data_IF_545615109440
#
_entry.id   IF_545615109440
#
_cell.length_a   1.000
_cell.length_b   1.000
_cell.length_c   1.000
_cell.angle_alpha   90.00
_cell.angle_beta   90.00
_cell.angle_gamma   90.00
#
_symmetry.space_group_name_H-M   'P 1'
#
loop_
_entity.id
_entity.type
_entity.pdbx_description
1 polymer ?
#
# COMPACT_ATOMS: atom_id res chain seq x y z
N UNK A 1 -10.96 11.77 2.71
CA UNK A 1 -10.22 10.69 3.61
C UNK A 1 -11.60 10.20 4.84
N UNK A 2 -11.56 9.16 4.65
CA UNK A 2 -12.90 8.97 6.07
C UNK A 2 -12.09 8.29 7.37
N UNK A 3 -12.46 8.03 8.42
CA UNK A 3 -12.54 7.50 9.68
C UNK A 3 -13.50 5.75 9.64
N UNK A 4 -12.22 4.66 9.94
CA UNK A 4 -12.86 3.05 9.75
C UNK A 4 -12.61 2.84 11.31
N UNK A 5 -13.91 2.02 11.30
CA UNK A 5 -13.56 0.85 12.38
C UNK A 5 -12.56 -0.58 12.96
N UNK A 6 -12.30 0.01 13.68
CA UNK A 6 -10.84 -0.87 14.32
C UNK A 6 -10.89 -1.93 13.42
N UNK A 7 -11.87 -3.23 13.19
CA UNK A 7 -11.96 -4.50 12.63
C UNK A 7 -11.98 -4.22 11.08
N UNK A 8 -12.18 -3.06 10.58
CA UNK A 8 -12.10 -2.75 9.06
C UNK A 8 -10.75 -2.34 8.68
N UNK A 9 -9.69 -2.29 9.83
CA UNK A 9 -8.18 -1.54 9.45
C UNK A 9 -7.77 -2.55 8.54
N UNK A 10 -7.31 -3.68 8.12
CA UNK A 10 -6.60 -4.17 7.07
C UNK A 10 -7.70 -5.12 6.42
N UNK A 11 -7.17 -5.58 4.78
CA UNK A 11 -7.96 -6.68 3.99
C UNK A 11 -7.43 -8.06 4.16
N UNK A 12 -7.16 -8.42 5.18
CA UNK A 12 -6.51 -9.57 5.45
C UNK A 12 -7.73 -11.21 4.39
N UNK A 13 -8.33 -11.00 4.07
CA UNK A 13 -9.21 -12.00 3.28
C UNK A 13 -9.07 -11.72 1.94
N UNK A 14 -9.58 -10.31 1.45
CA UNK A 14 -9.93 -9.77 0.64
C UNK A 14 -8.46 -9.47 -0.69
N UNK A 15 -7.27 -9.79 0.52
CA UNK A 15 -6.34 -9.51 -0.32
C UNK A 15 -5.28 -10.76 -0.25
N UNK A 16 -5.80 -12.50 0.32
CA UNK A 16 -5.01 -13.55 0.25
C UNK A 16 -4.14 -13.71 -0.17
N UNK A 17 -4.17 -13.35 -1.71
CA UNK A 17 -3.34 -13.80 -2.80
C UNK A 17 -2.35 -13.49 -3.10
N UNK A 18 -1.73 -11.48 -2.16
CA UNK A 18 -0.90 -11.98 -2.17
C UNK A 18 0.57 -12.16 -1.14
N UNK A 19 -0.39 -12.47 -0.10
CA UNK A 19 0.56 -13.65 0.24
C UNK A 19 1.34 -14.68 -0.41
N UNK A 20 0.92 -15.26 -1.20
CA UNK A 20 1.71 -15.94 -2.07
C UNK A 20 2.90 -15.13 -2.92
N UNK A 21 2.46 -14.09 -3.54
CA UNK A 21 3.57 -13.03 -4.21
C UNK A 21 4.61 -12.86 -3.63
N UNK A 22 3.89 -12.40 -1.68
CA UNK A 22 5.02 -11.59 -0.93
C UNK A 22 6.41 -12.85 -0.68
N UNK A 23 5.83 -14.16 -0.26
CA UNK A 23 7.68 -14.92 -0.71
C UNK A 23 7.84 -15.15 -1.47
N UNK A 24 7.33 -15.19 -2.68
CA UNK A 24 8.83 -15.19 -3.60
C UNK A 24 8.99 -14.14 -3.91
N UNK A 25 8.74 -12.66 -3.79
CA UNK A 25 9.30 -11.46 -3.83
C UNK A 25 10.97 -11.23 -2.76
N UNK A 26 10.11 -11.61 -1.18
CA UNK A 26 10.94 -12.31 -0.48
C UNK A 26 12.47 -12.66 -0.60
N UNK A 27 12.26 -14.18 -1.34
CA UNK A 27 13.25 -14.96 -1.73
C UNK A 27 14.06 -13.85 -2.92
N UNK A 28 13.66 -13.45 -3.33
CA UNK A 28 14.41 -13.12 -4.49
C UNK A 28 14.56 -11.57 -4.90
N UNK A 29 14.26 -10.49 -3.85
CA UNK A 29 13.97 -9.31 -4.16
C UNK A 29 13.96 -8.57 -2.61
N UNK A 30 14.09 -9.04 -1.23
CA UNK A 30 14.47 -8.72 0.05
C UNK A 30 14.79 -7.60 -0.05
N UNK A 31 16.18 -7.43 -0.35
CA UNK A 31 16.52 -5.84 -0.31
C UNK A 31 16.42 -4.87 -1.32
N UNK A 32 15.49 -5.16 -2.14
CA UNK A 32 14.62 -3.83 -2.77
C UNK A 32 13.23 -3.65 -1.92
N UNK A 33 12.98 -4.90 -1.25
CA UNK A 33 11.54 -4.15 -0.88
C UNK A 33 11.17 -4.21 0.68
N UNK A 34 12.59 -4.44 1.29
CA UNK A 34 12.51 -4.20 3.07
C UNK A 34 13.16 -3.41 3.08
N UNK A 35 13.42 -2.20 4.21
CA UNK A 35 14.69 -1.55 4.91
C UNK A 35 13.82 -1.16 6.29
N UNK A 36 14.71 -1.82 7.12
CA UNK A 36 14.67 -1.48 8.65
C UNK A 36 15.96 -0.75 9.27
N UNK A 37 15.49 0.99 9.68
CA UNK A 37 16.34 1.66 10.70
C UNK A 37 16.13 1.15 12.02
N UNK A 38 17.29 0.69 12.46
CA UNK A 38 17.40 0.03 13.62
C UNK A 38 17.43 0.92 14.99
N UNK A 39 17.54 2.10 14.75
CA UNK A 39 17.16 3.44 15.31
C UNK A 39 16.31 3.78 16.12
N UNK A 40 14.98 3.15 15.28
CA UNK A 40 14.04 3.63 15.36
C UNK A 40 12.59 2.02 15.77
N UNK A 41 13.45 1.10 15.43
CA UNK A 41 13.15 0.03 15.78
C UNK A 41 12.02 -0.28 17.39
N UNK A 42 12.23 0.50 18.31
CA UNK A 42 10.78 0.30 19.02
C UNK A 42 10.01 0.96 18.04
N UNK A 43 9.51 1.82 17.60
CA UNK A 43 7.96 2.15 16.88
C UNK A 43 7.53 0.43 16.22
N UNK A 44 8.45 -0.10 15.47
CA UNK A 44 8.31 -1.46 14.37
C UNK A 44 8.18 -2.47 16.01
N UNK A 45 8.53 -2.82 17.09
CA UNK A 45 7.88 -3.32 17.93
C UNK A 45 6.16 -2.96 18.38
N UNK A 46 6.76 -1.73 18.90
CA UNK A 46 4.89 -1.05 19.02
C UNK A 46 3.77 -1.41 18.23
N UNK A 47 3.70 -0.91 16.89
CA UNK A 47 3.64 -1.10 15.81
C UNK A 47 3.29 -3.16 15.72
N UNK A 48 3.90 -4.06 15.74
CA UNK A 48 4.14 -5.43 15.73
C UNK A 48 3.09 -5.84 16.67
N UNK A 49 2.99 -5.54 18.17
CA UNK A 49 2.47 -5.99 19.19
C UNK A 49 0.94 -5.55 18.68
N UNK A 50 0.87 -4.03 18.25
CA UNK A 50 -0.42 -3.52 18.05
C UNK A 50 -1.85 -4.66 17.08
N UNK A 51 -0.64 -4.86 15.68
CA UNK A 51 -1.13 -5.61 14.94
C UNK A 51 -1.31 -7.14 15.53
N UNK A 52 -0.47 -7.91 16.33
CA UNK A 52 -0.94 -8.78 16.53
C UNK A 52 -2.03 -8.72 17.87
N UNK A 53 -2.04 -8.14 18.55
CA UNK A 53 -3.52 -7.96 18.84
C UNK A 53 -4.88 -7.81 18.33
N UNK A 54 -4.35 -6.65 17.28
CA UNK A 54 -5.58 -6.63 16.08
C UNK A 54 -5.95 -8.38 15.81
N UNK A 55 -4.86 -8.97 15.24
CA UNK A 55 -4.97 -10.36 14.54
C UNK A 55 -5.47 -10.96 15.27
N UNK A 56 -4.63 -11.63 16.73
CA UNK A 56 -5.79 -12.28 17.66
C UNK A 56 -7.49 -11.80 18.24
N UNK A 57 -7.28 -10.54 17.90
CA UNK A 57 -8.94 -10.29 18.21
C UNK A 57 -10.00 -10.46 17.31
N UNK A 58 -9.24 -10.08 15.35
CA UNK A 58 -10.25 -10.04 14.94
C UNK A 58 -10.46 -11.05 13.82
N UNK A 59 -9.27 -12.56 14.19
CA UNK A 59 -8.88 -12.84 12.80
C UNK A 59 -8.09 -14.01 13.82
N UNK A 60 -8.79 -14.47 14.73
CA UNK A 60 -8.17 -15.71 15.90
C UNK A 60 -8.22 -16.79 15.18
N UNK A 61 -9.34 -17.29 14.71
CA UNK A 61 -9.25 -18.54 13.51
C UNK A 61 -8.30 -18.50 12.81
N UNK A 62 -7.82 -17.71 11.65
CA UNK A 62 -6.82 -17.27 10.98
C UNK A 62 -5.62 -17.40 11.45
N UNK A 63 -5.01 -17.02 12.70
CA UNK A 63 -4.00 -16.49 13.31
C UNK A 63 -3.87 -17.50 14.65
N UNK A 64 -2.69 -18.12 14.63
CA UNK A 64 -2.41 -19.05 16.10
C UNK A 64 -0.97 -18.12 16.72
N UNK A 65 -1.01 -17.70 16.97
CA UNK A 65 0.88 -17.40 18.25
C UNK A 65 1.31 -18.35 18.74
N UNK A 66 2.47 -18.26 18.65
CA UNK A 66 2.75 -19.23 19.88
C UNK A 66 4.73 -18.70 19.99
N UNK A 67 5.21 -19.53 21.19
CA UNK A 67 6.49 -18.69 21.46
C UNK A 67 7.24 -18.54 20.27
N UNK A 68 7.25 -19.36 19.55
CA UNK A 68 8.75 -19.36 18.41
C UNK A 68 7.74 -19.47 17.22
N UNK A 69 7.08 -19.22 17.02
CA UNK A 69 6.13 -19.31 15.76
C UNK A 69 4.91 -18.86 15.60
N UNK A 70 4.43 -18.33 14.47
CA UNK A 70 2.97 -17.86 14.24
C UNK A 70 2.18 -18.67 12.94
N UNK A 71 1.12 -19.34 13.26
CA UNK A 71 0.91 -20.21 12.50
C UNK A 71 -0.61 -19.35 11.61
N UNK A 72 -0.81 -19.45 10.26
CA UNK A 72 -2.20 -18.45 9.27
C UNK A 72 -2.38 -19.89 8.91
N UNK A 73 -3.55 -19.66 8.73
CA UNK A 73 -4.72 -20.36 8.03
C UNK A 73 -5.73 -19.58 7.31
N UNK A 74 -5.87 -19.25 6.06
CA UNK A 74 -6.53 -18.49 5.31
C UNK A 74 -7.01 -19.68 4.27
N UNK A 75 -8.12 -19.51 4.33
CA UNK A 75 -8.78 -20.82 3.18
C UNK A 75 -7.75 -21.75 2.06
N UNK A 76 -7.20 -21.28 1.41
CA UNK A 76 -6.46 -22.04 0.30
C UNK A 76 -5.08 -21.49 0.60
N UNK A 77 -4.96 -20.85 1.68
CA UNK A 77 -3.01 -20.74 2.08
C UNK A 77 -3.05 -21.37 3.48
N UNK A 78 -1.91 -22.14 3.88
CA UNK A 78 -1.55 -21.71 5.27
C UNK A 78 -0.34 -21.79 5.36
N UNK A 79 0.78 -20.98 6.38
CA UNK A 79 1.67 -20.63 6.43
C UNK A 79 2.43 -21.10 8.26
N UNK A 80 3.58 -21.71 8.55
CA UNK A 80 3.98 -21.39 9.82
C UNK A 80 5.52 -20.29 9.33
N UNK A 81 5.42 -19.25 10.18
CA UNK A 81 6.47 -18.06 10.31
C UNK A 81 7.16 -18.44 11.99
N UNK A 82 8.47 -18.97 11.62
CA UNK A 82 9.15 -18.84 12.75
C UNK A 82 9.65 -17.16 12.95
N UNK A 83 8.99 -16.78 14.03
CA UNK A 83 9.16 -15.85 14.81
C UNK A 83 10.44 -15.19 15.32
N UNK A 84 11.54 -16.30 15.76
CA UNK A 84 12.51 -16.38 16.86
C UNK A 84 13.08 -15.56 15.49
N UNK A 85 14.15 -15.25 14.22
CA UNK A 85 14.83 -15.44 13.04
C UNK A 85 14.06 -13.99 12.40
N UNK A 86 13.35 -13.52 12.91
CA UNK A 86 12.70 -12.35 11.91
C UNK A 86 12.76 -11.11 12.78
N UNK A 87 13.30 -10.10 11.82
CA UNK A 87 12.69 -8.70 12.92
C UNK A 87 10.64 -8.48 13.04
N UNK A 88 10.99 -7.11 13.68
CA UNK A 88 9.16 -6.82 13.72
C UNK A 88 8.66 -6.57 12.59
N UNK A 89 9.74 -5.90 11.41
CA UNK A 89 8.79 -5.28 10.33
C UNK A 89 9.11 -6.54 9.62
N UNK A 90 9.72 -7.65 9.10
CA UNK A 90 9.75 -9.35 8.57
C UNK A 90 8.31 -9.80 8.99
N UNK A 91 8.49 -9.60 10.78
CA UNK A 91 7.18 -10.60 10.97
C UNK A 91 5.73 -10.07 10.32
N UNK A 92 5.45 -8.58 11.13
CA UNK A 92 4.33 -7.77 10.52
C UNK A 92 4.08 -7.84 8.50
N UNK A 93 5.17 -7.42 7.95
CA UNK A 93 5.10 -8.01 6.30
C UNK A 93 4.58 -9.32 5.95
N UNK A 94 4.99 -10.41 6.85
CA UNK A 94 4.57 -11.59 6.68
C UNK A 94 3.38 -12.08 7.13
N UNK A 95 2.69 -11.33 7.99
CA UNK A 95 1.27 -11.45 8.35
C UNK A 95 0.44 -10.87 7.90
N UNK A 96 0.65 -9.56 7.05
CA UNK A 96 -0.39 -8.98 6.45
C UNK A 96 -0.30 -8.67 4.68
N UNK A 97 -1.68 -8.80 3.94
CA UNK A 97 -0.99 -8.50 2.51
C UNK A 97 -0.88 -7.06 1.94
N UNK A 98 -0.96 -6.34 2.83
CA UNK A 98 -0.92 -4.66 2.87
C UNK A 98 0.48 -4.83 2.29
N UNK A 99 1.06 -3.32 2.01
CA UNK A 99 2.14 -2.66 2.23
C UNK A 99 2.51 -2.13 3.19
N UNK A 100 3.83 -1.78 4.03
CA UNK A 100 3.94 -1.58 5.35
C UNK A 100 4.64 -0.31 5.49
N UNK A 101 4.74 1.26 5.88
CA UNK A 101 5.63 2.23 5.57
C UNK A 101 5.23 2.64 7.71
N UNK A 102 6.76 3.03 8.06
CA UNK A 102 6.40 3.53 9.13
C UNK A 102 6.98 4.64 9.09
N UNK A 103 6.63 5.75 9.16
CA UNK A 103 6.75 7.32 9.32
C UNK A 103 7.30 7.64 10.88
N UNK A 104 8.05 8.60 11.15
CA UNK A 104 8.61 8.50 12.42
C UNK A 104 8.18 10.33 12.20
N UNK A 105 7.94 11.49 13.46
CA UNK A 105 8.08 12.33 13.22
C UNK A 105 9.44 13.05 14.08
N UNK A 106 10.22 13.68 13.08
CA UNK A 106 11.47 14.18 13.44
C UNK A 106 11.00 15.61 13.24
N UNK A 107 11.47 16.45 14.27
CA UNK A 107 10.84 18.07 14.54
C UNK A 107 9.65 18.37 13.64
N UNK A 108 9.52 18.46 12.80
CA UNK A 108 8.28 19.27 12.18
C UNK A 108 7.91 18.15 10.86
N UNK A 109 8.85 17.47 10.91
CA UNK A 109 8.80 16.03 9.04
C UNK A 109 8.38 14.97 9.58
N UNK A 110 7.56 14.13 8.94
CA UNK A 110 7.35 13.04 9.18
C UNK A 110 8.65 12.14 8.17
N UNK A 111 8.98 11.31 8.57
CA UNK A 111 10.65 10.77 7.88
C UNK A 111 10.05 9.66 7.63
N UNK A 112 10.12 8.77 6.74
CA UNK A 112 10.37 7.11 6.33
C UNK A 112 11.18 6.31 6.80
N UNK A 113 11.38 5.69 7.94
CA UNK A 113 12.39 4.76 8.56
C UNK A 113 12.31 3.56 8.59
N UNK A 114 11.09 3.00 8.34
CA UNK A 114 11.02 0.96 8.13
C UNK A 114 10.00 1.40 7.35
N UNK A 115 10.12 0.48 6.26
CA UNK A 115 9.04 0.41 4.96
C UNK A 115 9.37 -1.57 4.53
N UNK A 116 7.93 -2.10 4.26
CA UNK A 116 7.96 -3.46 3.43
C UNK A 116 7.29 -3.12 2.39
N UNK A 117 7.79 -3.30 0.95
CA UNK A 117 7.12 -2.64 -0.22
C UNK A 117 7.11 -4.02 -1.01
N UNK A 118 5.90 -4.62 -1.16
CA UNK A 118 5.92 -5.23 -2.03
C UNK A 118 4.93 -4.96 -3.20
N UNK A 119 4.16 -3.95 -3.47
CA UNK A 119 3.79 -3.48 -4.63
C UNK A 119 3.74 -2.05 -4.63
N UNK A 120 5.14 -2.23 -5.32
CA UNK A 120 5.49 -0.71 -5.56
C UNK A 120 4.41 0.12 -6.86
N UNK A 121 4.33 1.23 -7.08
CA UNK A 121 3.69 1.81 -8.05
C UNK A 121 4.80 2.73 -9.11
N UNK A 122 5.27 1.78 -9.18
CA UNK A 122 6.69 2.40 -9.94
C UNK A 122 7.56 3.60 -9.43
N UNK A 123 8.05 3.25 -8.37
CA UNK A 123 8.80 4.06 -7.60
C UNK A 123 9.97 2.87 -6.47
N UNK A 124 11.31 3.33 -6.45
CA UNK A 124 12.15 2.56 -5.71
C UNK A 124 11.90 2.77 -4.26
N UNK A 125 11.96 1.80 -3.30
CA UNK A 125 12.23 2.11 -1.68
C UNK A 125 13.06 2.77 -1.12
N UNK A 126 14.38 2.50 -1.86
CA UNK A 126 16.07 2.87 -1.50
C UNK A 126 16.09 4.35 -1.63
N UNK A 127 15.62 5.39 -2.51
CA UNK A 127 15.39 6.29 -3.29
C UNK A 127 14.42 6.93 -2.25
N UNK A 128 14.06 6.48 -1.24
CA UNK A 128 12.88 7.17 -0.63
C UNK A 128 13.07 6.81 1.01
N UNK A 129 13.76 6.20 1.62
CA UNK A 129 13.99 5.45 2.75
C UNK A 129 14.80 6.64 3.73
N UNK A 130 14.65 7.32 4.47
CA UNK A 130 15.43 8.44 5.38
C UNK A 130 14.77 9.45 4.71
N UNK A 131 13.97 9.64 3.67
CA UNK A 131 13.57 10.85 3.49
C UNK A 131 12.19 11.49 3.91
N UNK A 132 11.76 12.23 3.84
CA UNK A 132 10.77 13.73 4.56
C UNK A 132 9.47 13.16 3.53
N UNK A 133 8.40 13.39 3.45
CA UNK A 133 7.20 13.32 2.86
C UNK A 133 7.16 14.18 1.88
N UNK A 134 7.37 15.22 2.10
CA UNK A 134 7.69 16.69 0.90
C UNK A 134 8.98 15.63 0.13
N UNK A 135 9.92 15.38 0.21
CA UNK A 135 10.52 15.05 -0.74
C UNK A 135 10.27 13.57 -1.35
N UNK A 136 9.78 12.61 -0.88
CA UNK A 136 9.17 11.43 -1.34
C UNK A 136 8.20 11.64 -2.41
N UNK A 137 7.35 13.05 -1.99
CA UNK A 137 6.28 13.26 -2.86
C UNK A 137 6.92 14.56 -4.28
N UNK A 138 7.73 14.87 -4.08
CA UNK A 138 8.53 15.72 -4.86
C UNK A 138 8.23 15.95 -6.29
N UNK A 139 8.41 14.43 -6.82
CA UNK A 139 7.76 13.75 -8.25
C UNK A 139 6.09 14.18 -8.52
N UNK A 140 4.85 14.28 -7.51
CA UNK A 140 4.16 14.13 -7.99
C UNK A 140 3.84 16.08 -8.27
N UNK A 141 3.23 16.23 -8.85
CA UNK A 141 2.81 17.59 -9.54
C UNK A 141 1.52 18.27 -8.62
N UNK A 142 2.53 19.62 -8.46
CA UNK A 142 1.95 20.24 -7.52
C UNK A 142 2.00 19.95 -5.75
N UNK A 143 2.59 19.06 -5.54
CA UNK A 143 2.62 18.39 -4.17
C UNK A 143 2.76 19.70 -3.09
N UNK A 144 3.93 19.86 -3.20
CA UNK A 144 4.68 20.70 -2.46
C UNK A 144 3.57 22.23 -2.25
N UNK A 145 3.35 22.88 -3.62
CA UNK A 145 1.74 23.92 -3.01
C UNK A 145 1.25 23.76 -2.53
N UNK A 146 0.30 22.83 -2.34
CA UNK A 146 -0.93 22.36 -2.73
C UNK A 146 -1.87 20.87 -1.78
N UNK A 147 -0.37 20.61 -1.32
CA UNK A 147 -0.78 19.35 -0.69
C UNK A 147 0.19 19.27 0.72
N UNK A 148 1.43 19.39 0.41
CA UNK A 148 2.65 19.51 1.77
C UNK A 148 1.89 19.83 3.12
N UNK A 149 1.47 21.04 3.24
CA UNK A 149 0.78 21.71 4.31
C UNK A 149 -0.41 20.93 4.77
N UNK A 150 -1.53 20.63 4.30
CA UNK A 150 -2.45 19.78 4.34
C UNK A 150 -1.87 17.90 5.01
N UNK A 151 -0.82 17.91 4.65
CA UNK A 151 -0.68 16.29 4.73
C UNK A 151 -0.37 16.22 6.34
N UNK A 152 0.90 17.20 6.46
CA UNK A 152 1.75 17.17 7.80
C UNK A 152 0.62 17.69 8.79
N UNK A 153 -0.08 18.54 8.39
CA UNK A 153 -1.68 19.08 9.25
C UNK A 153 -2.63 18.07 9.85
N UNK A 154 -2.56 17.36 8.43
CA UNK A 154 -3.61 15.99 9.16
C UNK A 154 -2.50 15.22 9.69
N UNK A 155 -1.25 14.78 9.64
CA UNK A 155 -0.60 13.27 10.25
C UNK A 155 -0.33 13.82 11.69
N UNK A 156 0.00 15.11 12.02
CA UNK A 156 0.41 16.07 13.25
C UNK A 156 -1.03 16.01 13.98
N UNK A 157 -2.30 15.80 13.59
CA UNK A 157 -3.14 15.92 14.43
C UNK A 157 -4.11 14.65 14.59
N UNK A 158 -3.49 13.21 14.17
CA UNK A 158 -4.32 12.07 13.42
C UNK A 158 -4.30 11.45 15.02
N UNK A 159 -5.77 11.16 15.67
CA UNK A 159 -5.77 10.57 16.91
C UNK A 159 -5.13 9.49 17.00
N UNK A 160 -4.73 9.31 17.61
CA UNK A 160 -3.87 7.54 18.48
C UNK A 160 -5.11 6.54 18.57
N UNK A 161 -6.19 7.05 18.82
CA UNK A 161 -7.42 5.75 18.89
C UNK A 161 -8.24 5.56 17.86
N UNK A 162 -7.82 6.08 16.62
CA UNK A 162 -8.66 6.17 15.02
C UNK A 162 -7.29 5.91 14.12
N UNK A 163 -8.45 5.19 13.41
CA UNK A 163 -7.63 4.85 12.05
C UNK A 163 -8.35 5.16 11.12
N UNK A 164 -7.64 6.39 10.05
CA UNK A 164 -8.15 6.69 8.93
C UNK A 164 -7.70 5.93 7.51
N UNK A 165 -9.12 6.13 6.48
CA UNK A 165 -8.43 5.31 5.41
C UNK A 165 -8.73 6.50 3.97
N UNK A 166 -7.80 5.97 2.93
CA UNK A 166 -8.32 7.17 1.04
C UNK A 166 -7.72 5.79 0.57
N UNK A 167 -8.12 6.08 -0.51
CA UNK A 167 -8.09 5.33 -1.97
C UNK A 167 -7.56 6.30 -3.24
N UNK A 168 -6.44 5.81 -3.71
CA UNK A 168 -5.36 6.22 -4.78
C UNK A 168 -6.00 5.32 -5.86
N UNK A 169 -5.71 5.40 -7.02
CA UNK A 169 -6.04 4.93 -8.08
C UNK A 169 -5.35 5.14 -9.77
N UNK A 170 -4.99 4.38 -10.24
CA UNK A 170 -4.23 4.40 -11.61
C UNK A 170 -4.44 3.30 -12.59
N UNK A 171 -4.53 3.57 -13.81
CA UNK A 171 -4.52 1.94 -14.90
C UNK A 171 -3.09 1.82 -15.28
N UNK A 172 -2.94 0.35 -14.94
CA UNK A 172 -1.82 0.22 -15.53
C UNK A 172 -1.82 -1.10 -16.39
N UNK A 173 -0.48 -1.34 -17.56
CA UNK A 173 -0.91 -2.40 -18.78
C UNK A 173 -0.56 -3.47 -18.04
N UNK A 174 -0.26 -4.14 -17.03
CA UNK A 174 -0.68 -5.41 -15.90
C UNK A 174 -0.91 -5.69 -15.02
N UNK A 175 -1.33 -6.88 -14.55
CA UNK A 175 -1.86 -7.59 -13.60
C UNK A 175 -1.19 -7.78 -12.14
N UNK A 176 0.49 -7.79 -12.34
CA UNK A 176 1.67 -7.64 -11.49
C UNK A 176 1.34 -6.55 -10.61
N UNK A 177 1.66 -6.97 -9.28
CA UNK A 177 1.64 -5.89 -8.23
C UNK A 177 3.10 -5.33 -8.17
N UNK A 178 3.87 -6.46 -8.28
CA UNK A 178 5.60 -5.51 -8.40
C UNK A 178 5.51 -4.58 -9.15
N UNK A 179 5.11 -3.64 -9.51
CA UNK A 179 5.64 -2.28 -10.83
C UNK A 179 6.92 -1.56 -10.18
N UNK A 180 8.20 -2.01 -10.27
CA UNK A 180 9.61 -1.58 -9.70
C UNK A 180 10.54 -0.93 -11.30
N UNK A 181 10.59 0.68 -10.83
CA UNK A 181 11.67 0.96 -11.99
C UNK A 181 12.88 0.06 -12.99
N UNK A 182 13.32 -0.60 -11.73
CA UNK A 182 14.91 -1.13 -12.26
C UNK A 182 14.19 -2.81 -12.74
N UNK A 183 12.48 -3.57 -12.42
CA UNK A 183 12.33 -4.68 -13.11
C UNK A 183 10.85 -3.97 -14.14
N UNK A 184 11.48 -3.88 -15.58
CA UNK A 184 9.84 -2.87 -15.84
C UNK A 184 9.70 -4.56 -16.43
N UNK A 185 7.99 -4.12 -15.98
CA UNK A 185 6.98 -5.19 -16.00
C UNK A 185 6.87 -5.36 -18.19
N UNK A 186 6.98 -5.92 -18.66
CA UNK A 186 6.88 -6.68 -20.16
C UNK A 186 4.92 -6.04 -20.05
N UNK A 187 5.00 -5.22 -20.85
CA UNK A 187 3.39 -4.98 -20.95
C UNK A 187 2.81 -6.26 -22.31
N UNK A 188 1.71 -6.41 -21.33
CA UNK A 188 1.25 -7.56 -22.20
C UNK A 188 0.95 -7.53 -24.05
N UNK A 189 1.36 -8.16 -24.51
CA UNK A 189 0.85 -8.07 -26.17
C UNK A 189 -0.70 -8.14 -26.33
N UNK A 190 -1.46 -8.39 -25.12
CA UNK A 190 -3.25 -8.44 -25.35
C UNK A 190 -3.95 -6.97 -25.32
N UNK A 191 -3.04 -5.98 -25.13
CA UNK A 191 -3.92 -4.54 -24.51
C UNK A 191 -4.65 -4.58 -23.46
N UNK A 192 -4.35 -5.93 -22.33
CA UNK A 192 -4.98 -6.09 -21.12
C UNK A 192 -5.07 -4.71 -20.31
N UNK A 193 -5.77 -3.78 -20.01
CA UNK A 193 -5.54 -3.14 -18.69
C UNK A 193 -6.52 -3.54 -17.48
N UNK A 194 -6.08 -3.04 -16.44
CA UNK A 194 -6.33 -2.67 -14.68
C UNK A 194 -6.22 -1.42 -14.25
N UNK A 195 -7.08 -1.30 -13.70
CA UNK A 195 -7.65 -0.30 -12.46
C UNK A 195 -7.18 -0.89 -11.25
N UNK A 196 -6.04 -0.06 -10.76
CA UNK A 196 -5.17 -0.29 -9.74
C UNK A 196 -5.74 0.70 -8.90
N UNK A 197 -5.70 -0.01 -7.69
CA UNK A 197 -6.70 0.93 -6.53
C UNK A 197 -5.62 0.39 -5.12
N UNK A 198 -5.40 1.43 -4.57
CA UNK A 198 -4.75 1.55 -3.91
C UNK A 198 -5.39 1.72 -2.49
N UNK A 199 -6.62 0.71 -1.30
CA UNK A 199 -6.81 1.38 0.09
C UNK A 199 -5.68 1.92 0.86
N UNK A 200 -5.57 2.77 1.28
CA UNK A 200 -4.28 3.42 2.20
C UNK A 200 -5.00 3.97 3.44
N UNK A 201 -4.42 3.49 4.81
CA UNK A 201 -4.74 3.34 5.94
C UNK A 201 -3.61 4.52 6.57
N UNK A 202 -4.08 4.85 7.80
CA UNK A 202 -2.91 5.54 8.82
C UNK A 202 -3.74 5.49 9.96
N UNK A 203 -2.57 4.37 11.22
CA UNK A 203 -2.80 4.56 12.88
C UNK A 203 -1.50 4.94 13.16
N UNK A 204 -2.18 5.75 13.76
CA UNK A 204 -1.10 6.25 15.23
C UNK A 204 -1.14 5.72 16.58
N UNK A 205 -0.16 5.46 17.36
CA UNK A 205 -0.47 4.73 18.19
C UNK A 205 -0.16 5.48 19.88
N UNK A 206 -0.62 5.31 20.86
CA UNK A 206 -0.60 6.51 21.65
C UNK A 206 0.59 6.02 22.31
N UNK A 207 1.42 7.45 22.67
CA UNK A 207 2.63 7.70 23.22
C UNK A 207 3.73 7.64 22.33
N UNK A 208 3.67 7.25 20.87
CA UNK A 208 4.43 7.32 19.54
C UNK A 208 4.33 8.28 18.54
N UNK A 209 5.62 8.70 18.61
CA UNK A 209 5.98 10.02 17.29
C UNK A 209 5.69 9.52 16.24
N UNK A 210 5.40 8.17 16.17
CA UNK A 210 5.20 7.20 14.80
C UNK A 210 3.92 6.68 14.33
N UNK A 211 3.56 6.63 12.95
CA UNK A 211 2.70 6.44 11.88
C UNK A 211 2.68 5.05 11.31
N UNK A 212 1.69 4.11 11.32
CA UNK A 212 2.24 3.37 10.21
C UNK A 212 0.75 3.22 8.82
N UNK A 213 1.09 3.41 8.25
CA UNK A 213 0.68 3.89 7.11
C UNK A 213 1.06 2.52 6.36
N UNK A 214 -0.13 2.10 5.65
CA UNK A 214 -0.47 0.57 5.12
C UNK A 214 -0.98 1.23 3.84
N UNK A 215 -0.96 -0.22 2.78
CA UNK A 215 -1.14 0.08 1.28
C UNK A 215 -1.89 -1.28 0.87
N UNK A 216 -3.02 -1.53 1.09
CA UNK A 216 -3.55 -2.90 0.18
C UNK A 216 -3.92 -2.41 -1.37
N UNK A 217 -3.58 -3.19 -1.69
CA UNK A 217 -3.30 -3.14 -3.37
C UNK A 217 -4.00 -3.85 -4.57
N UNK A 218 -5.42 -3.54 -4.86
CA UNK A 218 -6.11 -4.18 -5.83
C UNK A 218 -5.97 -4.23 -7.19
N UNK A 219 -5.94 -5.26 -8.20
CA UNK A 219 -5.89 -4.96 -9.60
C UNK A 219 -6.98 -5.26 -10.26
N UNK A 220 -7.98 -4.67 -10.49
CA UNK A 220 -9.22 -5.29 -11.32
C UNK A 220 -9.04 -5.28 -13.02
N UNK A 221 -9.66 -6.31 -13.67
CA UNK A 221 -9.33 -6.19 -15.06
C UNK A 221 -10.42 -4.74 -15.18
N UNK A 222 -9.85 -3.83 -16.34
CA UNK A 222 -10.97 -3.07 -16.51
C UNK A 222 -11.77 -3.16 -16.86
N UNK A 223 -12.36 -4.20 -18.03
CA UNK A 223 -12.98 -4.78 -18.72
C UNK A 223 -14.22 -5.31 -17.40
N UNK A 224 -13.75 -5.72 -16.65
CA UNK A 224 -14.58 -6.06 -15.90
C UNK A 224 -15.34 -4.64 -15.00
N UNK A 225 -14.44 -4.04 -14.41
CA UNK A 225 -14.95 -2.82 -14.34
C UNK A 225 -16.08 -2.15 -14.76
N UNK A 226 -15.24 -2.22 -16.53
CA UNK A 226 -16.26 -1.14 -17.04
C UNK A 226 -17.63 -1.95 -17.07
N UNK A 227 -17.86 -3.04 -17.24
CA UNK A 227 -19.50 -3.91 -16.90
C UNK A 227 -20.37 -3.23 -15.54
N UNK A 228 -19.88 -2.45 -14.40
CA UNK A 228 -20.52 -2.13 -13.36
C UNK A 228 -21.35 -0.90 -14.22
N UNK A 229 -22.82 -1.34 -13.54
CA UNK A 229 -22.78 0.60 -13.35
C UNK A 229 -22.93 1.51 -13.52
N UNK A 230 -22.53 2.69 -13.99
CA UNK A 230 -22.06 4.08 -13.95
C UNK A 230 -20.67 3.98 -13.43
N UNK A 231 -19.56 2.62 -13.87
CA UNK A 231 -18.41 2.90 -13.81
C UNK A 231 -17.93 2.99 -15.08
N UNK A 232 -18.12 3.09 -16.33
CA UNK A 232 -17.50 3.74 -17.56
C UNK A 232 -17.51 5.50 -17.42
N UNK A 233 -19.18 5.79 -16.86
CA UNK A 233 -19.09 7.26 -17.03
C UNK A 233 -18.63 7.71 -15.65
N UNK A 234 -18.37 7.48 -14.74
CA UNK A 234 -17.75 8.22 -13.68
C UNK A 234 -15.91 7.91 -13.57
N UNK A 235 -15.64 6.74 -14.26
CA UNK A 235 -14.25 6.61 -14.92
C UNK A 235 -13.90 7.72 -16.33
N UNK A 236 -14.64 7.62 -17.14
CA UNK A 236 -14.87 8.84 -18.30
C UNK A 236 -14.36 9.95 -17.21
N UNK A 237 -15.36 10.71 -16.97
CA UNK A 237 -15.33 11.49 -16.03
C UNK A 237 -14.31 12.23 -15.25
N UNK A 238 -13.61 11.54 -14.21
CA UNK A 238 -12.44 11.53 -13.61
C UNK A 238 -10.90 11.55 -14.25
N UNK A 239 -10.87 11.01 -15.35
CA UNK A 239 -10.04 11.17 -16.63
C UNK A 239 -9.84 12.67 -17.44
N UNK A 240 -11.17 12.83 -17.93
CA UNK A 240 -11.67 13.99 -18.11
C UNK A 240 -11.25 15.18 -17.63
N UNK A 241 -11.31 15.55 -15.99
CA UNK A 241 -11.41 16.46 -15.38
C UNK A 241 -9.48 16.27 -14.52
N UNK A 242 -8.58 15.09 -14.97
CA UNK A 242 -7.51 15.23 -14.32
C UNK A 242 -6.62 16.11 -15.01
N UNK A 243 -5.44 16.55 -14.45
CA UNK A 243 -4.91 17.68 -15.09
C UNK A 243 -3.75 16.61 -15.81
N UNK A 244 -3.35 17.22 -16.65
CA UNK A 244 -2.19 16.61 -18.14
C UNK A 244 -0.81 15.97 -17.22
N UNK A 245 -0.41 16.93 -16.13
CA UNK A 245 0.91 16.47 -15.73
C UNK A 245 0.31 15.62 -14.55
N UNK A 246 -0.78 15.42 -13.90
CA UNK A 246 -1.08 14.25 -13.16
C UNK A 246 -1.00 12.95 -14.04
N UNK A 247 -1.84 13.11 -15.30
CA UNK A 247 -2.13 11.94 -16.03
C UNK A 247 -0.23 11.28 -16.70
N UNK A 248 0.77 12.48 -17.07
CA UNK A 248 1.74 11.97 -16.85
C UNK A 248 2.30 11.29 -16.01
N UNK A 249 2.28 11.96 -14.90
CA UNK A 249 2.59 10.99 -13.58
C UNK A 249 2.25 9.60 -13.46
N UNK A 250 1.14 9.91 -13.64
CA UNK A 250 0.20 8.24 -13.47
C UNK A 250 0.33 7.68 -14.94
N UNK A 251 1.49 7.75 -15.92
CA UNK A 251 1.41 7.21 -17.12
C UNK A 251 0.38 6.62 -17.77
N UNK A 252 -1.06 7.83 -17.33
CA UNK A 252 -2.13 7.39 -18.24
C UNK A 252 -2.05 8.60 -19.57
N UNK A 253 -1.25 9.15 -19.72
CA UNK A 253 -1.50 9.80 -20.86
C UNK A 253 -0.52 9.22 -22.41
N UNK A 254 0.11 7.84 -22.09
CA UNK A 254 0.21 6.96 -23.10
C UNK A 254 -0.40 6.02 -23.97
N UNK A 255 -1.22 5.70 -22.56
CA UNK A 255 -2.51 4.71 -22.78
C UNK A 255 -4.32 5.63 -23.00
N UNK A 256 -4.34 6.55 -22.95
CA UNK A 256 -5.11 7.76 -22.69
C UNK A 256 -6.82 7.11 -23.65
N UNK A 257 -6.00 7.33 -25.10
CA UNK A 257 -6.63 7.02 -26.20
C UNK A 257 -7.53 5.25 -25.79
N UNK A 258 -6.38 4.43 -25.88
CA UNK A 258 -6.81 2.95 -25.30
C UNK A 258 -7.76 2.59 -24.68
N UNK A 259 -7.73 3.65 -23.26
CA UNK A 259 -8.86 3.69 -22.30
C UNK A 259 -10.32 4.30 -22.78
N UNK A 260 -10.11 5.56 -22.97
CA UNK A 260 -11.05 6.14 -23.68
C UNK A 260 -11.99 4.87 -24.62
N UNK A 261 -11.23 4.20 -25.91
CA UNK A 261 -11.95 3.58 -26.77
C UNK A 261 -12.64 2.39 -25.88
N UNK A 262 -11.88 1.92 -25.04
CA UNK A 262 -12.76 0.69 -24.25
C UNK A 262 -14.04 1.37 -23.63
N UNK A 263 -13.94 2.32 -23.29
CA UNK A 263 -14.79 2.93 -22.13
C UNK A 263 -15.81 3.38 -23.26
N UNK A 264 -16.41 3.87 -24.48
CA UNK A 264 -16.86 4.45 -25.17
C UNK A 264 -17.75 3.15 -25.67
N UNK A 265 -17.11 2.05 -25.51
CA UNK A 265 -18.01 0.62 -25.97
C UNK A 265 -18.57 0.20 -24.84
N UNK A 266 -18.74 0.87 -23.94
CA UNK A 266 -19.85 0.29 -22.65
C UNK A 266 -20.57 1.55 -22.63
N UNK A 267 -20.57 2.89 -22.45
CA UNK A 267 -21.67 4.33 -22.29
C UNK A 267 -22.52 4.33 -23.87
#
# INVERSE_FOLDING_TARGET
MYEVREESWLEIKSLRNSFKNKIELLKNFSHEILFENYEFQSANIKFFEALKTYLSTYYEDEYKFKNQSIDIYLDDFSSQINSSKKTDLELMSSLIPEDILILVLEGENYILRSAAVFSPSNWDLKSKINKSLDIIHEPVPGYEKTLSTKVNSFLNRLPASRIFERFNWSIYPSEKLFFHPRYPVSINKTNELFLRVERQTFRKLNDSSAIMFTIGVHNYPLMEVLKIKGAPESLMSAIKVMPESIKIYKGLNVIEKTIKEKIYHYL
#
